data_IF_696276159209
#
_entry.id   IF_696276159209
#
_cell.length_a   1.000
_cell.length_b   1.000
_cell.length_c   1.000
_cell.angle_alpha   90.00
_cell.angle_beta   90.00
_cell.angle_gamma   90.00
#
_symmetry.space_group_name_H-M   'P 1'
#
loop_
_entity.id
_entity.type
_entity.pdbx_description
1 polymer ?
#
# COMPACT_ATOMS: atom_id res chain seq x y z
N UNK A 1 4.51 6.31 18.90
CA UNK A 1 5.53 5.01 18.35
C UNK A 1 4.27 3.97 17.95
N UNK A 2 4.65 3.29 17.01
CA UNK A 2 3.88 1.65 17.05
C UNK A 2 4.61 0.77 17.42
N UNK A 3 4.14 -0.06 18.12
CA UNK A 3 4.17 -1.48 18.20
C UNK A 3 3.27 -2.69 18.21
N UNK A 4 4.12 -3.94 17.43
CA UNK A 4 3.50 -4.85 17.15
C UNK A 4 4.43 -5.98 17.86
N UNK A 5 3.60 -6.85 18.89
CA UNK A 5 4.12 -7.68 19.80
C UNK A 5 5.40 -7.62 20.07
N UNK A 6 5.47 -6.38 20.57
CA UNK A 6 6.42 -5.78 21.55
C UNK A 6 8.25 -5.05 20.49
N UNK A 7 7.51 -5.18 18.92
CA UNK A 7 9.17 -5.09 18.23
C UNK A 7 8.06 -3.35 17.49
N UNK A 8 8.82 -2.51 17.87
CA UNK A 8 8.89 -1.18 17.64
C UNK A 8 8.31 -0.67 15.82
N UNK A 9 7.58 -0.08 15.40
CA UNK A 9 7.40 -0.10 13.35
C UNK A 9 6.87 1.44 13.20
N UNK A 10 7.29 2.12 12.15
CA UNK A 10 6.99 3.10 11.89
C UNK A 10 6.65 2.95 10.08
N UNK A 11 5.60 3.60 9.99
CA UNK A 11 5.61 4.08 8.39
C UNK A 11 5.56 5.55 8.17
N UNK A 12 6.42 5.45 7.37
CA UNK A 12 7.14 6.36 6.76
C UNK A 12 6.30 7.14 5.33
N UNK A 13 5.11 6.90 5.54
CA UNK A 13 4.27 7.51 4.35
C UNK A 13 4.71 8.79 3.49
N UNK A 14 4.66 9.68 4.17
CA UNK A 14 4.94 11.11 3.74
C UNK A 14 6.31 11.40 3.38
N UNK A 15 7.63 10.73 3.90
CA UNK A 15 8.77 10.57 3.26
C UNK A 15 8.81 9.74 2.61
N UNK A 16 8.57 8.67 1.65
CA UNK A 16 8.05 7.67 0.83
C UNK A 16 7.98 8.52 -0.73
N UNK A 17 6.76 9.13 -0.10
CA UNK A 17 5.58 10.04 -1.05
C UNK A 17 6.90 10.74 -1.78
N UNK A 18 7.40 11.88 -1.15
CA UNK A 18 8.57 12.25 -1.26
C UNK A 18 9.15 11.97 -2.33
N UNK A 19 9.83 11.35 -2.19
CA UNK A 19 10.89 10.08 -2.90
C UNK A 19 10.52 9.73 -4.25
N UNK A 20 9.85 9.02 -3.90
CA UNK A 20 8.69 8.75 -5.20
C UNK A 20 8.13 9.44 -6.13
N UNK A 21 7.72 10.91 -5.38
CA UNK A 21 7.03 11.67 -6.22
C UNK A 21 8.31 13.00 -7.58
N UNK A 22 9.38 12.93 -6.26
CA UNK A 22 10.37 13.76 -6.97
C UNK A 22 11.15 12.52 -8.20
N UNK A 23 11.28 11.23 -7.50
CA UNK A 23 11.83 10.15 -8.65
C UNK A 23 10.81 10.09 -9.58
N UNK A 24 9.52 10.36 -9.93
CA UNK A 24 9.08 10.01 -10.82
C UNK A 24 8.62 11.51 -11.69
N UNK A 25 8.41 12.41 -11.45
CA UNK A 25 8.31 13.70 -11.71
C UNK A 25 9.96 14.22 -12.78
N UNK A 26 10.61 13.69 -12.17
CA UNK A 26 12.08 13.56 -12.72
C UNK A 26 12.73 12.77 -13.52
N UNK A 27 11.81 11.92 -13.99
CA UNK A 27 11.98 10.28 -14.75
C UNK A 27 12.74 9.77 -14.17
N UNK A 28 13.51 9.57 -13.10
CA UNK A 28 14.83 8.73 -12.26
C UNK A 28 16.12 9.37 -12.92
N UNK A 29 16.04 10.99 -13.31
CA UNK A 29 16.61 11.85 -13.89
C UNK A 29 17.77 12.81 -12.64
N UNK A 30 18.67 13.87 -12.73
CA UNK A 30 18.88 14.27 -12.09
C UNK A 30 19.24 14.07 -10.29
N UNK A 31 18.02 15.34 -10.20
CA UNK A 31 17.88 15.37 -8.81
C UNK A 31 16.56 13.85 -8.24
N UNK A 32 16.36 14.15 -9.07
CA UNK A 32 15.59 12.80 -9.09
C UNK A 32 16.19 11.14 -9.39
N UNK A 33 17.57 10.81 -9.55
CA UNK A 33 18.10 9.84 -9.50
C UNK A 33 17.88 8.95 -8.66
N UNK A 34 17.38 7.94 -8.04
CA UNK A 34 17.22 7.05 -6.70
C UNK A 34 17.90 6.00 -7.30
N UNK A 35 19.09 5.27 -7.10
CA UNK A 35 19.46 4.25 -7.92
C UNK A 35 18.72 3.32 -6.64
N UNK A 36 18.03 3.25 -5.81
CA UNK A 36 17.66 1.92 -4.19
C UNK A 36 15.89 2.59 -4.98
N UNK A 37 15.28 3.12 -5.41
CA UNK A 37 13.97 3.50 -5.77
C UNK A 37 13.32 2.22 -5.23
N UNK A 38 13.42 1.16 -5.49
CA UNK A 38 12.96 -0.31 -5.77
C UNK A 38 12.72 -0.82 -3.65
N UNK A 39 13.43 -0.47 -3.13
CA UNK A 39 13.81 -0.37 -1.80
C UNK A 39 12.23 0.10 -0.77
N UNK A 40 11.87 1.44 -1.86
CA UNK A 40 10.44 2.04 -1.21
C UNK A 40 8.90 0.89 -0.91
N UNK A 41 8.56 1.02 -0.01
CA UNK A 41 6.81 0.26 -0.28
C UNK A 41 6.20 0.62 -0.71
N UNK A 42 4.94 0.42 -1.03
CA UNK A 42 3.48 1.35 -1.12
C UNK A 42 3.13 2.26 -0.10
N UNK A 43 2.32 3.15 0.00
CA UNK A 43 2.49 3.98 0.30
C UNK A 43 0.97 3.61 1.92
N UNK A 44 1.69 3.30 2.71
CA UNK A 44 0.15 2.87 3.90
C UNK A 44 -0.88 3.46 4.32
N UNK A 45 -1.33 3.64 3.15
CA UNK A 45 -2.65 4.37 3.15
C UNK A 45 -4.39 3.96 3.30
N UNK A 46 -5.15 4.12 2.91
CA UNK A 46 -7.02 3.54 3.22
C UNK A 46 -7.32 3.08 2.11
N UNK A 47 -7.17 3.67 0.76
CA UNK A 47 -7.43 3.00 -0.47
C UNK A 47 -6.70 2.21 -0.78
N UNK A 48 -5.83 1.96 -0.28
CA UNK A 48 -4.85 0.27 -1.19
C UNK A 48 -5.73 -0.90 -0.43
N UNK A 49 -5.95 -1.04 0.73
CA UNK A 49 -6.65 -1.55 1.62
C UNK A 49 -7.81 -2.39 1.15
N UNK A 50 -8.60 -1.10 0.72
CA UNK A 50 -10.09 -1.09 -0.04
C UNK A 50 -9.82 -1.78 -1.08
N UNK A 51 -8.94 -1.88 -2.02
CA UNK A 51 -8.62 -2.10 -3.36
C UNK A 51 -8.16 -3.73 -3.11
N UNK A 52 -7.50 -3.70 -2.30
CA UNK A 52 -7.09 -5.32 -2.01
C UNK A 52 -7.74 -6.31 -1.30
N UNK A 53 -8.41 -5.76 -0.73
CA UNK A 53 -10.30 -6.58 0.11
C UNK A 53 -11.59 -6.70 -1.37
N UNK A 54 -11.58 -5.29 -2.26
CA UNK A 54 -12.05 -6.15 -3.38
C UNK A 54 -11.72 -7.01 -4.61
N UNK A 55 -10.47 -6.66 -4.90
CA UNK A 55 -9.93 -7.94 -5.88
C UNK A 55 -9.65 -8.94 -4.66
N UNK A 56 -10.39 -9.32 -3.51
CA UNK A 56 -9.56 -10.76 -2.94
C UNK A 56 -8.51 -11.22 -2.45
N UNK A 57 -7.19 -9.95 -2.51
CA UNK A 57 -6.22 -10.24 -2.20
C UNK A 57 -5.98 -10.41 -0.96
N UNK A 58 -6.62 -9.82 0.04
CA UNK A 58 -6.08 -9.90 1.36
C UNK A 58 -7.96 -9.94 2.08
N UNK A 59 -7.56 -10.56 3.23
CA UNK A 59 -9.25 -10.72 3.59
C UNK A 59 -8.92 -10.37 5.47
N UNK A 60 -10.15 -10.07 6.15
CA UNK A 60 -10.29 -10.05 7.52
C UNK A 60 -11.02 -10.77 7.85
N UNK A 61 -10.56 -10.70 9.34
CA UNK A 61 -11.63 -11.80 10.70
C UNK A 61 -13.15 -11.20 10.43
N UNK A 62 -14.13 -11.70 10.90
CA UNK A 62 -14.95 -11.68 10.90
C UNK A 62 -15.27 -10.16 11.90
N UNK A 63 -14.69 -10.34 12.94
CA UNK A 63 -14.39 -9.45 14.20
C UNK A 63 -14.10 -7.51 13.67
N UNK A 64 -12.98 -7.65 12.75
CA UNK A 64 -12.38 -6.65 12.07
C UNK A 64 -13.55 -6.21 10.94
N UNK A 65 -14.09 -6.86 10.31
CA UNK A 65 -14.79 -7.02 8.97
C UNK A 65 -15.81 -6.01 9.60
N UNK A 66 -16.74 -6.53 10.90
CA UNK A 66 -18.01 -6.13 11.40
C UNK A 66 -17.55 -4.48 11.91
N UNK A 67 -16.62 -3.88 12.28
CA UNK A 67 -15.99 -2.87 12.96
C UNK A 67 -16.14 -1.80 11.64
N UNK A 68 -15.68 -2.49 10.76
CA UNK A 68 -15.24 -1.72 8.95
C UNK A 68 -16.20 -1.40 8.90
N UNK A 69 -17.91 -2.30 8.83
CA UNK A 69 -18.90 -2.02 8.76
C UNK A 69 -19.65 -1.45 9.20
N UNK A 70 -19.40 -1.22 10.49
CA UNK A 70 -19.83 0.12 10.93
C UNK A 70 -19.58 1.29 11.07
N UNK A 71 -18.15 1.39 10.14
CA UNK A 71 -17.58 2.60 10.30
C UNK A 71 -16.84 3.14 11.26
N UNK A 72 -16.36 2.22 12.31
CA UNK A 72 -15.70 2.36 13.47
C UNK A 72 -14.26 3.34 12.91
N UNK A 73 -14.10 4.40 13.85
CA UNK A 73 -12.95 5.50 13.89
C UNK A 73 -12.08 4.64 14.43
N UNK A 74 -10.80 4.32 14.10
CA UNK A 74 -9.73 3.84 14.89
C UNK A 74 -9.03 4.84 15.55
N UNK A 75 -8.03 4.36 16.50
CA UNK A 75 -7.31 5.81 16.78
C UNK A 75 -5.62 5.22 16.37
N UNK A 76 -5.12 6.55 15.86
CA UNK A 76 -3.98 6.04 15.09
C UNK A 76 -2.65 5.33 16.26
N UNK A 77 -2.46 4.36 15.66
CA UNK A 77 -1.02 2.75 15.73
C UNK A 77 -2.40 2.38 16.58
N UNK A 78 -3.86 2.21 16.74
CA UNK A 78 -4.39 1.15 17.08
C UNK A 78 -3.52 -0.29 16.39
N UNK A 79 -3.91 -1.67 17.17
CA UNK A 79 -3.29 -2.64 16.07
C UNK A 79 -3.87 -3.30 15.25
N UNK A 80 -5.60 -2.87 15.20
CA UNK A 80 -6.48 -3.36 13.95
C UNK A 80 -5.82 -2.41 12.90
N UNK A 81 -5.61 -1.26 13.31
CA UNK A 81 -4.93 0.34 11.77
C UNK A 81 -3.61 -0.05 11.74
N UNK A 82 -2.84 -0.37 12.52
CA UNK A 82 -1.41 -0.61 11.98
C UNK A 82 -1.50 -2.58 11.36
N UNK A 83 -2.13 -3.29 11.73
CA UNK A 83 -2.08 -4.20 10.93
C UNK A 83 -3.07 -4.33 9.68
N UNK A 84 -4.17 -3.97 8.79
CA UNK A 84 -4.51 -3.33 8.21
C UNK A 84 -3.41 -2.62 7.05
N UNK A 85 -2.33 -2.04 7.78
CA UNK A 85 -1.39 -1.04 6.65
C UNK A 85 -0.41 -2.09 6.42
N UNK A 86 0.14 -2.77 7.69
CA UNK A 86 1.18 -3.73 7.24
C UNK A 86 1.01 -4.96 6.37
N UNK A 87 -0.44 -5.13 6.45
CA UNK A 87 -0.65 -6.43 5.59
C UNK A 87 -0.55 -5.89 4.22
N UNK A 88 -1.12 -4.77 4.09
CA UNK A 88 -1.52 -4.29 2.64
C UNK A 88 0.17 -4.26 1.88
N UNK A 89 0.81 -3.46 2.71
CA UNK A 89 2.72 -3.67 2.67
C UNK A 89 2.86 -4.83 2.18
N UNK A 90 2.68 -6.12 2.84
CA UNK A 90 3.19 -6.85 2.76
C UNK A 90 2.28 -7.72 1.41
N UNK A 91 1.28 -7.42 0.91
CA UNK A 91 0.67 -8.01 -0.01
C UNK A 91 0.96 -7.13 -1.25
N UNK A 92 1.10 -6.49 -1.15
CA UNK A 92 1.65 -5.19 -1.98
C UNK A 92 3.20 -5.88 -2.78
N UNK A 93 4.07 -6.32 -1.38
CA UNK A 93 5.42 -6.55 -1.78
C UNK A 93 4.98 -8.09 -2.57
N UNK A 94 4.54 -8.74 -2.30
CA UNK A 94 4.09 -10.11 -3.13
C UNK A 94 3.71 -10.28 -4.15
N UNK A 95 2.99 -9.14 -4.94
CA UNK A 95 2.36 -8.99 -5.76
C UNK A 95 3.65 -8.61 -6.52
N UNK A 96 4.12 -7.59 -6.40
CA UNK A 96 5.71 -7.07 -6.91
C UNK A 96 6.77 -8.49 -7.28
N UNK A 97 6.74 -8.98 -6.61
CA UNK A 97 7.31 -10.32 -6.12
C UNK A 97 7.15 -11.44 -7.38
N UNK A 98 5.67 -11.63 -7.19
CA UNK A 98 4.89 -12.26 -8.23
C UNK A 98 5.25 -12.33 -9.36
N UNK A 99 4.70 -10.63 -9.59
CA UNK A 99 5.14 -10.60 -11.21
C UNK A 99 6.03 -10.47 -11.98
N UNK A 100 7.16 -10.50 -11.00
CA UNK A 100 8.23 -10.60 -11.59
C UNK A 100 8.58 -11.85 -12.06
N UNK A 101 8.29 -12.78 -11.08
CA UNK A 101 8.53 -13.94 -11.83
C UNK A 101 7.59 -14.74 -12.78
N UNK A 102 6.79 -13.83 -13.11
CA UNK A 102 5.92 -14.42 -13.91
C UNK A 102 6.54 -13.87 -15.75
N UNK A 103 6.94 -12.50 -15.07
CA UNK A 103 8.15 -12.28 -16.42
C UNK A 103 9.35 -12.88 -16.94
N UNK A 104 9.84 -13.46 -16.07
CA UNK A 104 11.16 -14.11 -15.49
C UNK A 104 10.73 -15.60 -16.61
N UNK A 105 9.72 -16.51 -16.27
CA UNK A 105 9.10 -16.89 -17.15
C UNK A 105 8.92 -17.34 -18.53
N UNK A 106 9.23 -15.75 -18.65
CA UNK A 106 8.61 -15.47 -20.38
C UNK A 106 9.61 -14.42 -21.23
N UNK A 107 10.76 -15.16 -20.06
CA UNK A 107 12.32 -14.78 -20.89
C UNK A 107 12.64 -13.45 -20.75
N UNK A 108 11.56 -12.20 -20.18
CA UNK A 108 11.87 -10.66 -19.78
C UNK A 108 11.83 -10.71 -18.35
N UNK A 109 13.01 -9.62 -18.56
CA UNK A 109 13.78 -8.87 -16.88
C UNK A 109 12.95 -7.91 -17.19
N UNK A 110 12.22 -7.24 -15.99
CA UNK A 110 11.15 -6.22 -15.57
C UNK A 110 11.71 -6.05 -14.02
N UNK A 111 13.08 -5.96 -13.98
CA UNK A 111 13.37 -5.49 -12.53
C UNK A 111 13.26 -4.14 -12.27
N UNK A 112 13.84 -3.59 -12.96
CA UNK A 112 13.84 -2.13 -13.30
C UNK A 112 12.87 -1.38 -13.29
N UNK A 113 11.60 -1.77 -13.72
CA UNK A 113 9.86 -1.61 -14.50
C UNK A 113 8.79 -1.99 -13.38
N UNK A 114 9.30 -2.77 -12.10
CA UNK A 114 8.50 -3.41 -11.33
C UNK A 114 8.88 -2.86 -9.69
N UNK A 115 8.22 -1.70 -9.13
CA UNK A 115 8.75 -1.35 -8.20
C UNK A 115 7.00 -1.11 -7.27
N UNK A 116 7.33 -1.29 -5.90
CA UNK A 116 6.35 -0.90 -5.21
C UNK A 116 5.28 0.78 -5.47
N UNK A 117 6.31 1.73 -5.85
CA UNK A 117 5.78 2.71 -6.34
C UNK A 117 4.76 2.85 -7.66
N UNK A 118 5.57 2.36 -8.35
CA UNK A 118 4.45 2.25 -9.64
C UNK A 118 3.24 1.25 -9.30
N UNK A 119 3.24 -0.14 -8.62
CA UNK A 119 2.37 -0.87 -8.27
C UNK A 119 0.88 0.37 -7.15
N UNK A 120 1.66 1.19 -6.29
CA UNK A 120 0.87 2.19 -5.74
C UNK A 120 -0.03 2.92 -6.37
N UNK A 121 0.63 3.52 -7.47
CA UNK A 121 0.26 4.61 -8.20
C UNK A 121 -1.03 3.77 -9.10
N UNK A 122 -0.98 2.78 -9.52
CA UNK A 122 -1.63 1.83 -10.17
C UNK A 122 -2.87 1.69 -9.81
N UNK A 123 -3.21 1.28 -8.34
CA UNK A 123 -3.50 0.42 -7.08
C UNK A 123 -4.34 1.97 -6.91
N UNK A 124 -3.81 3.29 -6.84
CA UNK A 124 -4.41 4.61 -6.50
C UNK A 124 -5.35 4.97 -7.37
N UNK A 125 -5.45 4.76 -8.48
CA UNK A 125 -5.61 5.07 -9.86
C UNK A 125 -6.97 4.00 -10.12
N UNK A 126 -6.54 3.19 -9.58
CA UNK A 126 -7.74 1.99 -10.20
C UNK A 126 -8.82 2.37 -8.54
N UNK A 127 -8.24 2.72 -7.43
CA UNK A 127 -9.07 2.86 -6.72
C UNK A 127 -10.25 4.12 -7.17
N UNK A 128 -9.47 5.15 -7.63
CA UNK A 128 -10.23 6.08 -8.27
C UNK A 128 -11.42 5.55 -9.13
N UNK A 129 -11.32 5.22 -10.17
CA UNK A 129 -11.67 4.77 -11.38
C UNK A 129 -12.46 3.90 -10.99
N UNK A 130 -12.20 2.99 -10.13
CA UNK A 130 -13.44 1.85 -9.62
C UNK A 130 -14.02 1.75 -8.16
N UNK A 131 -14.79 3.31 -8.11
CA UNK A 131 -14.91 3.85 -6.54
C UNK A 131 -16.69 3.32 -6.66
N UNK A 132 -17.09 3.35 -7.86
CA UNK A 132 -18.45 2.98 -7.53
C UNK A 132 -18.95 1.48 -7.55
N UNK A 133 -18.17 0.46 -7.87
CA UNK A 133 -17.86 -0.68 -7.43
C UNK A 133 -17.26 -1.16 -6.16
N UNK A 134 -16.52 -0.52 -5.52
CA UNK A 134 -16.07 -0.46 -4.02
C UNK A 134 -17.12 0.14 -3.57
N UNK A 135 -17.88 0.94 -3.61
CA UNK A 135 -19.10 1.15 -2.30
C UNK A 135 -19.32 0.36 -1.02
N UNK A 136 -19.21 -0.77 -1.38
CA UNK A 136 -19.60 -1.73 -0.39
C UNK A 136 -18.26 -2.48 0.33
N UNK A 137 -17.36 -2.28 -0.41
CA UNK A 137 -16.32 -2.47 0.29
C UNK A 137 -15.85 -1.46 1.43
N UNK A 138 -15.53 -1.59 2.79
CA UNK A 138 -15.35 -0.56 3.57
C UNK A 138 -13.64 -0.23 3.80
N UNK A 139 -13.11 0.26 4.25
CA UNK A 139 -11.79 0.71 4.57
C UNK A 139 -11.98 1.20 6.30
N UNK A 140 -10.69 1.47 6.30
CA UNK A 140 -10.37 1.60 7.88
C UNK A 140 -10.40 3.29 8.15
N UNK A 141 -11.31 3.83 9.12
CA UNK A 141 -11.00 5.62 9.22
C UNK A 141 -10.31 5.89 10.54
N UNK A 142 -9.50 6.49 10.54
CA UNK A 142 -8.31 7.10 11.26
C UNK A 142 -8.58 8.72 11.22
N UNK A 143 -7.98 9.29 12.35
CA UNK A 143 -7.40 10.79 12.66
C UNK A 143 -6.65 11.19 12.75
N UNK A 144 -5.59 11.28 12.31
CA UNK A 144 -4.16 11.65 12.48
C UNK A 144 -3.39 13.15 11.30
N UNK A 145 -2.38 13.55 11.83
CA UNK A 145 -1.55 14.02 10.91
C UNK A 145 -0.56 13.20 9.80
N UNK A 146 -0.76 11.84 9.54
CA UNK A 146 0.64 11.00 9.15
C UNK A 146 -0.16 10.41 7.56
N UNK A 147 -1.44 10.87 7.71
CA UNK A 147 -2.02 10.84 6.01
C UNK A 147 -2.45 11.52 5.72
#
# INVERSE_FOLDING_TARGET
MLAIRGKKVSFYKRAQILVADTWSVLEGQGDGSFDDISSLTIFADYRIPQVLVHLKAIKYSEKLMKKLREGTIFQSGDKEEVEIRGCSIWCCALICKHLLELYEKKGQDMREKINAVLLDYHLWDYARDHREEMKNTPFHRVRCIYY
#
